data_IF_388223972657
#
_entry.id   IF_388223972657
#
_cell.length_a   1.000
_cell.length_b   1.000
_cell.length_c   1.000
_cell.angle_alpha   90.00
_cell.angle_beta   90.00
_cell.angle_gamma   90.00
#
_symmetry.space_group_name_H-M   'P 1'
#
loop_
_entity.id
_entity.type
_entity.pdbx_description
1 polymer ?
#
# COMPACT_ATOMS: atom_id res chain seq x y z
N UNK A 1 -19.12 -10.09 -19.96
CA UNK A 1 -18.34 -8.62 -20.77
C UNK A 1 -17.42 -8.96 -19.20
N UNK A 2 -16.37 -9.73 -18.92
CA UNK A 2 -15.32 -9.28 -17.99
C UNK A 2 -15.10 -7.58 -17.82
N UNK A 3 -15.11 -7.25 -16.98
CA UNK A 3 -14.57 -6.32 -16.74
C UNK A 3 -13.59 -6.29 -16.27
N UNK A 4 -12.07 -6.61 -16.97
CA UNK A 4 -10.74 -6.35 -16.35
C UNK A 4 -10.60 -5.40 -15.19
N UNK A 5 -11.16 -5.48 -13.98
CA UNK A 5 -10.87 -4.84 -12.87
C UNK A 5 -9.89 -3.92 -12.96
N UNK A 6 -9.84 -2.62 -13.53
CA UNK A 6 -8.72 -1.73 -13.62
C UNK A 6 -7.55 -1.85 -11.94
N UNK A 7 -6.54 -2.31 -12.40
CA UNK A 7 -6.09 -2.60 -11.12
C UNK A 7 -4.81 -1.48 -11.49
N UNK A 8 -4.46 -0.48 -10.87
CA UNK A 8 -3.35 0.53 -10.91
C UNK A 8 -2.19 -0.22 -10.06
N UNK A 9 -1.39 -0.22 -11.48
CA UNK A 9 0.24 -0.83 -10.45
C UNK A 9 1.23 0.70 -11.16
N UNK A 10 1.81 0.51 -10.01
CA UNK A 10 3.27 1.65 -10.45
C UNK A 10 4.24 1.33 -8.94
N UNK A 11 5.46 1.62 -9.83
CA UNK A 11 6.48 1.44 -8.46
C UNK A 11 6.67 2.85 -7.80
N UNK A 12 6.89 2.59 -6.72
CA UNK A 12 7.41 3.72 -5.92
C UNK A 12 8.69 3.54 -5.17
N UNK A 13 9.00 4.53 -4.15
CA UNK A 13 10.08 4.95 -3.38
C UNK A 13 8.99 5.07 -2.30
N UNK A 14 8.38 4.43 -0.92
CA UNK A 14 8.35 4.41 -0.32
C UNK A 14 8.90 4.80 1.23
N UNK A 15 8.57 5.72 1.80
CA UNK A 15 9.40 6.19 3.10
C UNK A 15 8.72 5.60 4.48
N UNK A 16 8.47 4.72 5.41
CA UNK A 16 7.97 4.73 6.52
C UNK A 16 8.19 5.19 7.24
N UNK A 17 7.14 5.58 7.89
CA UNK A 17 7.36 6.97 9.46
C UNK A 17 8.06 6.28 9.99
N UNK A 18 8.97 7.31 11.20
CA UNK A 18 9.69 6.47 12.28
C UNK A 18 8.65 6.27 13.10
N UNK A 19 9.32 5.40 14.27
CA UNK A 19 8.22 5.18 15.20
C UNK A 19 8.31 6.35 16.30
N UNK A 20 8.79 7.10 16.40
CA UNK A 20 9.47 8.02 17.37
C UNK A 20 8.86 9.28 16.85
N UNK A 21 8.21 9.26 15.61
CA UNK A 21 7.48 10.42 15.25
C UNK A 21 5.50 10.01 15.48
N UNK A 22 5.77 8.78 15.60
CA UNK A 22 3.81 8.26 15.92
C UNK A 22 3.93 7.31 14.62
N UNK A 23 4.80 6.76 14.11
CA UNK A 23 4.58 5.32 12.76
C UNK A 23 4.52 4.31 13.10
N UNK A 24 4.78 3.09 12.45
CA UNK A 24 4.29 1.88 12.52
C UNK A 24 5.31 1.59 14.08
N UNK A 25 5.22 0.68 14.94
CA UNK A 25 6.47 0.29 15.85
C UNK A 25 6.82 -1.21 15.62
N UNK A 26 5.96 -1.79 14.79
CA UNK A 26 6.73 -2.93 14.40
C UNK A 26 6.94 -3.27 12.36
N UNK A 27 7.41 -4.11 12.10
CA UNK A 27 7.83 -3.99 10.61
C UNK A 27 7.05 -3.82 9.73
N UNK A 28 7.10 -3.83 8.54
CA UNK A 28 5.79 -4.05 7.45
C UNK A 28 6.77 -5.49 6.80
N UNK A 29 5.75 -6.34 6.32
CA UNK A 29 6.40 -7.38 5.38
C UNK A 29 5.63 -7.32 3.88
N UNK A 30 6.14 -8.21 3.29
CA UNK A 30 5.52 -8.21 1.76
C UNK A 30 3.74 -8.21 1.98
N UNK A 31 3.50 -7.95 0.65
CA UNK A 31 2.11 -8.23 0.63
C UNK A 31 1.14 -7.52 1.82
N UNK A 32 1.80 -6.50 2.27
CA UNK A 32 1.16 -5.40 3.28
C UNK A 32 0.43 -4.08 2.36
N UNK A 33 -0.96 -4.56 3.09
CA UNK A 33 -2.34 -3.77 2.32
C UNK A 33 -2.54 -2.42 3.17
N UNK A 34 -1.60 -1.38 2.62
CA UNK A 34 -2.19 0.10 3.74
C UNK A 34 -2.95 0.80 2.59
N UNK A 35 -3.67 1.64 3.47
CA UNK A 35 -4.46 2.82 2.80
C UNK A 35 -3.66 3.74 1.66
N UNK A 36 -3.87 4.57 0.50
CA UNK A 36 -3.21 5.68 -0.48
C UNK A 36 -4.15 6.37 0.13
N UNK A 37 -3.53 7.87 0.19
CA UNK A 37 -3.81 8.99 -0.19
C UNK A 37 -3.24 9.70 -1.65
N UNK A 38 -4.06 10.23 -2.54
CA UNK A 38 -3.30 11.33 -3.22
C UNK A 38 -4.08 12.44 -3.85
N UNK A 39 -3.23 12.98 -3.11
CA UNK A 39 -3.50 15.04 -2.66
C UNK A 39 -5.00 14.95 -2.45
N UNK A 40 -6.02 13.92 -1.67
CA UNK A 40 -7.63 13.97 -1.58
C UNK A 40 -7.76 13.27 -0.09
N UNK A 41 -8.87 13.42 0.74
CA UNK A 41 -9.52 12.79 1.78
C UNK A 41 -10.00 11.32 1.28
N UNK A 42 -9.65 11.25 0.31
CA UNK A 42 -10.03 9.58 -0.03
C UNK A 42 -8.75 8.49 0.30
N UNK A 43 -9.70 8.07 0.65
CA UNK A 43 -8.12 6.64 0.58
C UNK A 43 -8.43 5.27 -0.02
N UNK A 44 -7.77 4.54 -0.66
CA UNK A 44 -7.82 3.98 -1.71
C UNK A 44 -6.81 2.43 -1.12
N UNK A 45 -7.36 1.49 -0.79
CA UNK A 45 -6.76 0.38 -0.58
C UNK A 45 -5.68 -0.31 -1.71
N UNK A 46 -4.40 -0.08 -1.24
CA UNK A 46 -3.51 -0.83 -2.06
C UNK A 46 -2.74 -2.12 -1.46
N UNK A 47 -1.89 -2.43 -2.42
CA UNK A 47 -1.39 -3.55 -1.82
C UNK A 47 0.28 -3.81 -2.70
N UNK A 48 1.50 -3.42 -1.59
CA UNK A 48 2.99 -3.17 -1.68
C UNK A 48 3.49 -4.55 -1.67
N UNK A 49 4.06 -4.80 -2.71
CA UNK A 49 5.27 -5.90 -2.98
C UNK A 49 6.80 -5.83 -3.17
N UNK A 50 7.25 -6.03 -1.99
CA UNK A 50 8.50 -6.08 -2.29
C UNK A 50 9.74 -7.04 -1.70
N UNK A 51 10.97 -7.35 -2.28
CA UNK A 51 11.56 -8.01 -1.55
C UNK A 51 12.39 -8.13 -0.45
N UNK A 52 12.03 -8.03 0.29
CA UNK A 52 12.81 -8.17 1.83
C UNK A 52 11.93 -9.03 3.07
N UNK A 53 12.87 -10.06 3.21
CA UNK A 53 12.49 -11.09 3.88
C UNK A 53 12.41 -10.87 5.29
N UNK A 54 13.08 -9.98 5.62
CA UNK A 54 13.12 -9.38 7.34
C UNK A 54 12.21 -8.58 7.41
N UNK A 55 11.73 -8.01 6.43
CA UNK A 55 10.77 -7.04 6.38
C UNK A 55 11.25 -5.69 6.51
N UNK A 56 10.80 -4.08 6.34
CA UNK A 56 10.71 -3.35 6.42
C UNK A 56 10.57 -2.45 8.12
N UNK A 57 11.39 -1.90 8.48
CA UNK A 57 11.63 -0.98 9.24
C UNK A 57 11.20 0.20 8.93
N UNK A 58 9.59 0.54 10.54
CA UNK A 58 9.76 2.08 10.91
C UNK A 58 11.20 2.83 10.04
N UNK A 59 10.83 4.05 9.66
CA UNK A 59 11.91 4.85 9.42
C UNK A 59 12.87 4.27 8.37
N UNK A 60 12.66 3.01 7.82
CA UNK A 60 13.26 2.96 6.18
C UNK A 60 13.07 3.36 5.28
N UNK A 61 13.75 3.48 4.51
CA UNK A 61 13.31 3.75 2.81
C UNK A 61 13.11 2.55 1.42
N UNK A 62 12.13 2.20 0.87
CA UNK A 62 12.00 0.74 -0.12
C UNK A 62 11.46 1.64 -1.79
N UNK A 63 12.37 0.38 -2.35
CA UNK A 63 11.40 0.70 -3.67
C UNK A 63 10.52 -0.48 -3.63
N UNK A 64 9.00 -0.15 -3.78
CA UNK A 64 8.28 -1.48 -3.75
C UNK A 64 7.36 -0.82 -5.27
N UNK A 65 6.61 -2.27 -5.42
CA UNK A 65 5.79 -2.37 -6.22
C UNK A 65 4.17 -2.32 -5.77
N UNK A 66 3.37 -1.15 -6.22
CA UNK A 66 2.25 -1.00 -5.55
C UNK A 66 1.00 -0.84 -6.28
N UNK A 67 -0.22 -2.16 -5.90
CA UNK A 67 -1.21 -2.27 -6.47
C UNK A 67 -2.58 -1.59 -5.67
N UNK A 68 -3.12 -0.82 -6.48
CA UNK A 68 -4.52 -0.27 -6.12
C UNK A 68 -5.38 -1.35 -5.96
N UNK A 69 -5.89 -1.52 -5.29
CA UNK A 69 -7.10 -2.53 -5.39
C UNK A 69 -8.70 -1.55 -5.77
N UNK A 70 -9.50 -2.18 -6.43
CA UNK A 70 -10.62 -1.87 -6.55
C UNK A 70 -11.63 -1.28 -5.62
N UNK A 71 -12.07 -0.01 -5.21
CA UNK A 71 -13.25 -0.06 -4.38
C UNK A 71 -14.44 -0.74 -4.40
N UNK A 72 -14.52 -1.88 -3.52
CA UNK A 72 -15.68 -2.80 -3.58
C UNK A 72 -17.03 -1.73 -3.59
N UNK A 73 -17.59 -1.10 -4.65
CA UNK A 73 -18.83 -0.89 -4.38
C UNK A 73 -19.77 -2.03 -4.06
N UNK A 74 -20.51 -1.42 -3.05
CA UNK A 74 -21.52 -2.61 -2.60
C UNK A 74 -21.90 -3.55 -3.32
N UNK A 75 -22.29 -4.51 -3.47
CA UNK A 75 -23.61 -5.03 -4.72
C UNK A 75 -24.98 -4.57 -4.50
N UNK A 76 -25.39 -4.22 -5.44
CA UNK A 76 -26.69 -3.51 -5.96
C UNK A 76 -27.60 -4.89 -5.11
N UNK A 77 -28.05 -4.57 -4.39
CA UNK A 77 -29.17 -5.67 -3.87
C UNK A 77 -30.65 -5.89 -4.82
#
# INVERSE_FOLDING_TARGET
MNMERISYKFTATLSLFPSELGGRRKPVFDDYRPSFSFNSSNHVSGEISFDRPKGVQPGETLNASVKLLPSRTIRKI
#
